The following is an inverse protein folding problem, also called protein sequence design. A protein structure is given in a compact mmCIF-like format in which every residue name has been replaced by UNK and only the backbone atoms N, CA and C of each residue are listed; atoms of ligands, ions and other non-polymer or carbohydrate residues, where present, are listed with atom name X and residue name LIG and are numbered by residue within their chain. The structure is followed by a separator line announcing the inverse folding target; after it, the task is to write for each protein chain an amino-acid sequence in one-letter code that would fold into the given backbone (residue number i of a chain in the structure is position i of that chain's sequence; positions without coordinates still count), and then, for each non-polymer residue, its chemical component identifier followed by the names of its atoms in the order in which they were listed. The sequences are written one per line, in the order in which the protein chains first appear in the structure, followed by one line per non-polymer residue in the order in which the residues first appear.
data_IF_878804398237
#
_entry.id   IF_878804398237
#
_cell.length_a   1.000
_cell.length_b   1.000
_cell.length_c   1.000
_cell.angle_alpha   90.00
_cell.angle_beta   90.00
_cell.angle_gamma   90.00
#
_symmetry.space_group_name_H-M   'P 1'
#
loop_
_entity.id
_entity.type
_entity.pdbx_description
1 polymer ?
#
# COMPACT_ATOMS: atom_id res chain seq x y z
N UNK A 1 40.96 -48.21 -20.37
CA UNK A 1 41.56 -48.18 -19.21
C UNK A 1 40.79 -46.97 -18.49
N UNK A 2 40.50 -47.26 -16.87
CA UNK A 2 40.01 -46.80 -16.08
C UNK A 2 39.63 -45.11 -16.16
N UNK A 3 38.69 -44.85 -14.97
CA UNK A 3 37.97 -45.56 -14.10
C UNK A 3 36.33 -43.91 -14.01
N UNK A 4 35.63 -44.66 -13.28
CA UNK A 4 33.99 -44.91 -13.16
C UNK A 4 33.56 -43.09 -12.51
N UNK A 5 32.89 -42.55 -13.37
CA UNK A 5 31.81 -41.38 -13.03
C UNK A 5 30.79 -41.53 -11.53
N UNK A 6 31.94 -41.48 -10.87
CA UNK A 6 30.85 -41.53 -9.10
C UNK A 6 29.67 -40.19 -9.31
N UNK A 7 28.52 -40.29 -9.72
CA UNK A 7 27.58 -39.76 -9.65
C UNK A 7 26.99 -39.58 -8.88
N UNK A 8 27.41 -39.83 -7.19
CA UNK A 8 26.55 -39.46 -6.14
C UNK A 8 26.45 -37.96 -5.73
N UNK A 9 25.56 -37.28 -6.46
CA UNK A 9 25.41 -36.15 -5.59
C UNK A 9 24.21 -35.35 -5.79
N UNK A 10 23.08 -35.95 -4.93
CA UNK A 10 21.47 -35.06 -4.47
C UNK A 10 20.83 -34.57 -5.42
N UNK A 11 19.54 -35.17 -5.83
CA UNK A 11 18.93 -34.86 -5.86
C UNK A 11 18.16 -33.84 -4.86
N UNK A 12 18.18 -32.82 -5.44
CA UNK A 12 17.91 -31.50 -4.58
C UNK A 12 16.71 -31.53 -3.83
N UNK A 13 16.91 -31.40 -2.80
CA UNK A 13 15.65 -31.12 -1.98
C UNK A 13 14.81 -30.35 -2.44
N UNK A 14 13.87 -31.04 -2.31
CA UNK A 14 12.08 -30.28 -2.66
C UNK A 14 11.70 -29.00 -2.73
N UNK A 15 11.75 -27.96 -3.57
CA UNK A 15 11.50 -26.29 -3.25
C UNK A 15 10.61 -26.49 -2.11
N UNK A 16 11.18 -25.75 -0.93
CA UNK A 16 10.07 -25.36 0.35
C UNK A 16 9.83 -24.42 -0.20
N UNK A 17 8.36 -23.72 -0.57
CA UNK A 17 7.79 -22.67 -0.69
C UNK A 17 8.00 -22.25 0.89
N UNK A 18 8.84 -20.96 1.07
CA UNK A 18 8.02 -20.37 2.34
C UNK A 18 6.75 -20.05 2.68
N UNK A 19 6.03 -20.72 3.71
CA UNK A 19 5.19 -21.14 4.19
C UNK A 19 4.82 -19.65 4.39
N UNK A 20 3.22 -19.41 4.36
CA UNK A 20 2.70 -17.44 3.96
C UNK A 20 2.49 -17.29 5.65
N UNK A 21 3.58 -16.35 5.88
CA UNK A 21 2.99 -16.33 7.33
C UNK A 21 1.89 -15.77 7.84
N UNK A 22 1.22 -16.14 8.54
CA UNK A 22 -0.35 -16.70 8.51
C UNK A 22 -0.73 -15.06 9.55
N UNK A 23 -1.12 -14.20 8.47
CA UNK A 23 -1.68 -12.90 8.84
C UNK A 23 -2.85 -12.64 9.81
N UNK A 24 -3.58 -14.04 9.91
CA UNK A 24 -4.56 -14.19 10.73
C UNK A 24 -4.33 -14.99 12.42
N UNK A 25 -3.23 -15.34 12.15
CA UNK A 25 -2.44 -16.31 13.77
C UNK A 25 -1.79 -14.60 14.50
N UNK A 26 -0.96 -13.58 13.74
CA UNK A 26 -0.87 -12.63 14.17
C UNK A 26 -1.71 -11.14 14.78
N UNK A 27 -3.00 -11.40 14.24
CA UNK A 27 -4.19 -10.22 14.33
C UNK A 27 -4.88 -11.22 15.58
N UNK A 28 -4.34 -12.58 15.86
CA UNK A 28 -5.50 -13.13 16.99
C UNK A 28 -4.72 -13.04 18.29
N UNK A 29 -3.33 -12.88 17.81
CA UNK A 29 -2.04 -12.44 18.82
C UNK A 29 -2.49 -10.87 19.55
N UNK A 30 -2.55 -10.52 18.81
CA UNK A 30 -2.69 -8.76 18.99
C UNK A 30 -4.09 -8.61 19.03
N UNK A 31 -4.86 -9.30 19.51
CA UNK A 31 -6.43 -9.53 19.78
C UNK A 31 -6.28 -9.88 21.16
N UNK A 32 -5.54 -11.02 21.54
CA UNK A 32 -5.36 -11.34 22.86
C UNK A 32 -4.53 -10.51 23.72
N UNK A 33 -3.64 -9.92 22.88
CA UNK A 33 -2.61 -8.86 23.55
C UNK A 33 -3.68 -7.85 24.31
N UNK A 34 -4.39 -7.43 22.90
CA UNK A 34 -5.76 -6.14 23.64
C UNK A 34 -6.55 -6.64 24.79
N UNK A 35 -7.00 -7.88 24.98
CA UNK A 35 -7.92 -8.41 25.38
C UNK A 35 -7.40 -7.92 26.74
N UNK A 36 -5.88 -8.71 26.98
CA UNK A 36 -5.16 -8.84 28.33
C UNK A 36 -5.30 -7.68 29.02
N UNK A 37 -4.21 -6.48 28.31
CA UNK A 37 -4.24 -5.33 28.41
C UNK A 37 -5.44 -4.62 28.81
N UNK A 38 -6.87 -4.66 28.27
CA UNK A 38 -7.97 -4.42 29.12
C UNK A 38 -8.32 -4.91 30.38
N UNK A 39 -7.78 -6.34 30.48
CA UNK A 39 -8.11 -6.61 32.03
C UNK A 39 -7.21 -5.87 33.09
N UNK A 40 -5.78 -5.47 32.84
CA UNK A 40 -4.86 -4.42 33.84
C UNK A 40 -4.87 -3.40 33.68
N UNK A 41 -5.94 -2.75 32.97
CA UNK A 41 -6.52 -0.99 32.75
C UNK A 41 -7.18 -0.88 34.25
N UNK A 42 -8.05 -1.83 34.60
CA UNK A 42 -8.40 -1.98 35.68
C UNK A 42 -7.86 -1.77 37.46
N UNK A 43 -7.41 -0.51 36.92
CA UNK A 43 -6.67 -0.14 38.42
C UNK A 43 -7.80 -0.27 39.61
N UNK A 44 -7.26 -1.14 40.96
CA UNK A 44 -7.76 -0.90 42.23
C UNK A 44 -8.31 -0.19 42.69
N UNK A 45 -9.57 -0.15 43.01
CA UNK A 45 -10.30 1.36 43.99
C UNK A 45 -9.48 1.67 45.19
N UNK A 46 -8.35 2.49 45.22
CA UNK A 46 -7.79 3.20 46.38
C UNK A 46 -8.78 3.76 47.15
N UNK A 47 -9.22 2.51 48.47
CA UNK A 47 -9.43 3.31 49.29
C UNK A 47 -9.25 3.87 50.26
N UNK A 48 -9.01 5.12 50.81
CA UNK A 48 -8.12 5.80 51.25
C UNK A 48 -8.44 5.75 53.28
N UNK A 49 -8.36 4.60 53.51
CA UNK A 49 -8.05 4.08 54.94
C UNK A 49 -6.88 3.52 55.13
N UNK A 50 -5.48 3.89 55.59
CA UNK A 50 -4.14 3.01 55.70
C UNK A 50 -4.44 1.90 56.37
N UNK A 51 -3.40 0.80 55.80
CA UNK A 51 -2.40 0.58 56.13
C UNK A 51 -1.56 -0.41 54.73
N UNK A 52 -1.88 1.02 53.87
CA UNK A 52 -1.50 0.93 52.40
C UNK A 52 -0.35 0.61 52.07
N UNK A 53 0.78 0.79 52.58
CA UNK A 53 2.39 1.43 52.63
C UNK A 53 2.73 -0.40 51.76
N UNK A 54 2.24 -1.43 52.13
CA UNK A 54 2.85 -3.00 51.98
C UNK A 54 2.53 -3.45 50.31
N UNK A 55 0.89 -2.53 49.90
CA UNK A 55 -0.19 -2.91 48.71
C UNK A 55 0.62 -2.43 47.80
N UNK A 56 0.95 -0.88 48.02
CA UNK A 56 1.30 0.02 46.87
C UNK A 56 3.08 -0.46 46.94
N UNK A 57 3.85 -1.06 48.20
CA UNK A 57 5.24 -1.66 47.04
C UNK A 57 5.04 -3.01 46.77
N UNK A 58 4.26 -3.68 46.52
CA UNK A 58 3.48 -4.87 45.75
C UNK A 58 3.64 -4.22 44.61
N UNK A 59 2.92 -3.13 44.28
CA UNK A 59 2.26 -2.38 43.20
C UNK A 59 3.30 -2.10 42.49
N UNK A 60 4.41 -1.69 43.33
CA UNK A 60 5.40 -0.70 42.74
C UNK A 60 6.56 -1.89 42.51
N UNK A 61 6.51 -3.21 42.51
CA UNK A 61 7.41 -3.89 41.92
C UNK A 61 6.83 -4.87 40.67
N UNK A 62 5.36 -5.31 41.55
CA UNK A 62 4.75 -5.81 39.48
C UNK A 62 4.98 -3.96 38.76
N UNK A 63 5.31 -3.19 38.96
CA UNK A 63 5.43 -1.92 37.59
C UNK A 63 6.83 -1.99 37.05
N UNK A 64 7.45 -2.42 38.05
CA UNK A 64 8.98 -2.50 37.61
C UNK A 64 9.28 -3.43 37.30
N UNK A 65 8.52 -4.79 37.32
CA UNK A 65 8.74 -6.24 36.41
C UNK A 65 8.38 -6.36 35.08
N UNK A 66 6.87 -5.65 34.89
CA UNK A 66 6.78 -5.16 33.42
C UNK A 66 7.17 -3.73 32.85
N UNK A 67 7.90 -2.96 33.64
CA UNK A 67 8.66 -1.95 32.99
C UNK A 67 9.72 -2.86 32.53
N UNK A 68 10.33 -3.54 33.36
CA UNK A 68 11.45 -4.75 32.87
C UNK A 68 10.91 -5.36 31.67
N UNK A 69 10.01 -6.39 31.82
CA UNK A 69 9.23 -6.88 30.64
C UNK A 69 9.19 -6.16 29.27
N UNK A 70 8.71 -5.16 29.52
CA UNK A 70 8.27 -4.19 28.65
C UNK A 70 9.83 -3.77 27.32
N UNK A 71 10.79 -3.38 28.42
CA UNK A 71 11.63 -3.38 27.37
C UNK A 71 12.97 -4.29 26.80
N UNK A 72 12.26 -5.72 27.45
CA UNK A 72 12.59 -6.72 26.62
C UNK A 72 12.11 -6.99 25.80
N UNK A 73 10.59 -6.78 25.33
CA UNK A 73 10.17 -6.59 24.28
C UNK A 73 10.08 -5.58 23.63
N UNK A 74 10.12 -4.70 23.90
CA UNK A 74 10.89 -3.63 23.22
C UNK A 74 12.60 -3.77 22.17
N UNK A 75 13.05 -4.67 23.10
CA UNK A 75 14.75 -4.33 22.63
C UNK A 75 14.36 -5.69 21.29
N UNK A 76 13.47 -7.15 21.69
CA UNK A 76 13.57 -8.03 20.70
C UNK A 76 12.80 -7.55 19.30
N UNK A 77 11.78 -6.54 19.70
CA UNK A 77 11.18 -6.17 18.51
C UNK A 77 12.11 -4.97 17.67
N UNK A 78 13.46 -4.54 18.23
CA UNK A 78 14.00 -3.76 17.54
C UNK A 78 14.97 -4.68 16.97
N UNK A 79 15.74 -5.49 17.67
CA UNK A 79 15.85 -6.51 16.60
C UNK A 79 15.86 -7.21 15.77
N UNK A 80 14.53 -7.59 15.56
CA UNK A 80 13.54 -8.22 14.70
C UNK A 80 13.32 -7.64 13.43
N UNK A 81 12.83 -6.05 13.63
CA UNK A 81 13.27 -4.91 12.67
C UNK A 81 14.46 -5.05 12.00
N UNK A 82 15.70 -4.98 12.53
CA UNK A 82 16.87 -5.21 12.19
C UNK A 82 17.42 -6.35 11.57
N UNK A 83 16.37 -7.65 11.83
CA UNK A 83 17.06 -8.82 11.08
C UNK A 83 15.97 -8.96 9.85
N UNK A 84 15.02 -8.50 9.81
CA UNK A 84 13.91 -8.04 8.52
C UNK A 84 13.85 -6.72 7.66
N UNK A 85 14.44 -6.19 8.46
CA UNK A 85 15.60 -4.73 7.04
C UNK A 85 16.76 -5.42 6.27
N UNK A 86 17.53 -5.96 7.22
CA UNK A 86 18.88 -6.69 6.83
C UNK A 86 18.65 -7.66 5.34
N UNK A 87 17.40 -8.65 5.98
CA UNK A 87 16.57 -9.50 5.02
C UNK A 87 16.40 -9.25 3.73
N UNK A 88 15.50 -8.04 3.54
CA UNK A 88 14.95 -7.05 2.54
C UNK A 88 15.87 -6.53 1.96
N UNK A 89 17.17 -5.94 2.20
CA UNK A 89 18.11 -5.39 1.75
C UNK A 89 19.08 -6.62 0.97
N UNK A 90 19.45 -7.67 1.22
CA UNK A 90 20.03 -8.72 0.40
C UNK A 90 18.80 -9.19 -1.04
N UNK A 91 17.58 -9.21 -0.43
CA UNK A 91 16.85 -9.72 -1.24
C UNK A 91 16.57 -8.45 -2.38
N UNK A 92 16.77 -7.69 -2.24
CA UNK A 92 16.61 -6.34 -3.23
C UNK A 92 18.01 -5.99 -4.16
N UNK A 93 19.65 -6.48 -2.94
CA UNK A 93 20.74 -6.50 -3.95
C UNK A 93 20.74 -7.90 -4.68
N UNK A 94 19.80 -8.80 -4.61
CA UNK A 94 19.93 -10.26 -5.37
C UNK A 94 19.19 -9.97 -6.54
N UNK A 95 17.79 -9.01 -6.56
CA UNK A 95 16.93 -8.56 -7.57
C UNK A 95 17.51 -7.87 -8.38
N UNK A 96 18.66 -6.75 -7.75
CA UNK A 96 19.13 -5.91 -8.56
C UNK A 96 20.36 -6.55 -9.49
N UNK A 97 21.01 -7.62 -8.55
CA UNK A 97 22.24 -8.47 -9.52
C UNK A 97 21.30 -8.90 -11.18
N UNK A 98 20.57 -10.08 -10.24
CA UNK A 98 19.67 -10.87 -11.73
C UNK A 98 19.44 -10.06 -12.14
N UNK A 99 18.56 -8.61 -12.28
CA UNK A 99 17.80 -7.93 -12.99
C UNK A 99 19.50 -7.40 -13.87
N UNK A 100 20.61 -7.31 -13.58
CA UNK A 100 22.00 -6.60 -14.42
C UNK A 100 22.34 -8.06 -15.14
N UNK A 101 22.35 -9.12 -14.93
CA UNK A 101 22.91 -10.40 -15.03
C UNK A 101 21.59 -10.80 -16.54
N UNK A 102 19.97 -10.89 -16.16
CA UNK A 102 19.57 -10.61 -17.45
C UNK A 102 19.43 -9.34 -18.16
N UNK A 103 20.07 -7.90 -18.39
CA UNK A 103 20.34 -7.30 -19.46
C UNK A 103 21.58 -7.59 -19.98
N UNK A 104 22.93 -7.96 -19.41
CA UNK A 104 24.25 -8.23 -20.53
C UNK A 104 23.72 -9.89 -21.00
N UNK A 105 23.13 -11.00 -20.58
CA UNK A 105 22.82 -11.55 -21.28
C UNK A 105 21.73 -11.43 -22.62
N UNK A 106 20.84 -10.19 -22.45
CA UNK A 106 20.18 -9.34 -23.66
C UNK A 106 20.67 -9.30 -24.47
N UNK A 107 22.13 -8.13 -24.08
CA UNK A 107 23.08 -7.88 -24.48
C UNK A 107 23.78 -8.65 -25.40
N UNK A 108 24.27 -9.83 -25.10
CA UNK A 108 25.31 -10.70 -25.28
C UNK A 108 24.18 -11.53 -26.90
N UNK A 109 23.22 -11.90 -26.25
CA UNK A 109 22.06 -12.22 -27.42
C UNK A 109 21.66 -11.09 -28.58
N UNK A 110 21.51 -9.70 -28.31
CA UNK A 110 21.59 -9.34 -29.35
C UNK A 110 23.01 -9.09 -30.60
N UNK A 111 24.13 -8.86 -29.72
CA UNK A 111 25.18 -9.13 -30.65
C UNK A 111 25.15 -10.30 -31.21
N UNK A 112 24.72 -11.27 -31.10
CA UNK A 112 24.95 -12.76 -31.30
C UNK A 112 24.20 -12.84 -32.56
N UNK A 113 22.73 -11.97 -32.65
CA UNK A 113 21.80 -12.18 -33.50
C UNK A 113 22.52 -11.15 -34.87
N UNK A 114 23.37 -9.62 -34.32
CA UNK A 114 23.68 -9.13 -35.80
C UNK A 114 24.74 -9.62 -36.34
N UNK A 115 25.91 -10.81 -35.51
CA UNK A 115 26.79 -11.44 -36.25
C UNK A 115 25.78 -12.01 -37.25
N UNK A 116 25.04 -12.91 -36.78
CA UNK A 116 24.53 -13.96 -37.48
C UNK A 116 23.53 -13.27 -38.98
N UNK A 117 23.22 -12.05 -38.73
CA UNK A 117 22.83 -11.29 -39.84
C UNK A 117 23.20 -10.86 -40.76
N UNK A 118 24.68 -10.62 -40.44
CA UNK A 118 25.97 -9.99 -40.97
C UNK A 118 26.41 -11.29 -41.84
N UNK A 119 26.29 -12.25 -41.24
CA UNK A 119 26.92 -13.50 -42.07
C UNK A 119 26.03 -14.32 -42.94
N UNK A 120 24.53 -13.76 -42.31
CA UNK A 120 23.89 -14.53 -43.68
C UNK A 120 23.22 -13.41 -44.71
N UNK A 121 23.82 -12.12 -44.64
CA UNK A 121 23.39 -10.80 -45.57
C UNK A 121 25.03 -11.57 -46.75
N UNK A 122 26.22 -11.42 -46.17
CA UNK A 122 27.23 -11.89 -46.60
C UNK A 122 26.96 -12.91 -47.81
N UNK A 123 26.54 -14.44 -47.04
CA UNK A 123 25.72 -15.70 -47.51
C UNK A 123 25.20 -14.88 -49.15
N UNK A 124 24.02 -14.15 -48.71
CA UNK A 124 23.04 -14.07 -49.72
C UNK A 124 23.95 -13.70 -51.00
N UNK A 125 24.87 -12.36 -50.72
CA UNK A 125 25.36 -11.84 -51.59
C UNK A 125 26.44 -12.84 -52.22
N UNK A 126 27.02 -13.59 -51.81
CA UNK A 126 27.76 -15.08 -52.51
C UNK A 126 27.01 -15.55 -53.21
N UNK A 127 25.95 -15.90 -53.02
CA UNK A 127 25.16 -16.97 -53.81
C UNK A 127 24.54 -16.47 -54.42
N UNK A 128 24.16 -14.83 -54.66
CA UNK A 128 23.73 -14.16 -55.82
C UNK A 128 24.47 -13.94 -56.95
N UNK A 129 25.95 -13.46 -56.28
CA UNK A 129 26.75 -13.33 -57.63
C UNK A 129 27.63 -14.29 -58.26
N UNK A 130 27.54 -15.72 -57.14
CA UNK A 130 27.72 -17.21 -57.82
C UNK A 130 26.65 -17.60 -58.96
N UNK A 131 25.48 -17.30 -58.32
CA UNK A 131 24.79 -17.70 -59.28
C UNK A 131 23.97 -16.78 -61.08
N UNK A 132 24.40 -15.73 -60.01
CA UNK A 132 24.72 -15.00 -61.54
C UNK A 132 25.63 -14.89 -62.76
N UNK A 133 26.60 -15.55 -61.92
CA UNK A 133 28.55 -15.92 -62.92
C UNK A 133 27.81 -16.89 -63.38
N UNK A 134 27.40 -18.40 -62.55
CA UNK A 134 26.57 -19.71 -63.16
C UNK A 134 25.71 -19.25 -64.05
N UNK A 135 24.80 -18.41 -64.11
CA UNK A 135 23.65 -18.45 -65.30
C UNK A 135 24.41 -17.45 -66.32
N UNK A 136 25.17 -16.71 -66.01
CA UNK A 136 25.79 -16.05 -67.35
C UNK A 136 26.53 -17.05 -68.23
N UNK A 137 27.69 -18.00 -67.55
CA UNK A 137 27.92 -18.88 -67.79
C UNK A 137 27.44 -20.11 -68.88
N UNK A 138 26.46 -20.19 -68.08
CA UNK A 138 25.28 -21.34 -68.64
C UNK A 138 24.39 -20.57 -69.89
N UNK A 139 24.30 -19.13 -69.60
CA UNK A 139 23.76 -18.37 -71.02
C UNK A 139 24.68 -18.28 -72.06
N UNK A 140 26.36 -18.23 -71.91
CA UNK A 140 27.25 -18.38 -72.72
C UNK A 140 27.10 -19.25 -73.17
N UNK A 141 27.33 -20.47 -72.55
CA UNK A 141 27.44 -22.04 -73.31
C UNK A 141 26.37 -22.20 -74.23
N UNK A 142 24.89 -21.95 -73.50
CA UNK A 142 23.82 -21.65 -74.12
C UNK A 142 23.78 -20.88 -75.92
N UNK A 143 24.34 -19.89 -75.52
CA UNK A 143 24.43 -19.12 -76.57
C UNK A 143 25.43 -19.87 -77.92
N UNK A 144 26.24 -20.69 -77.25
CA UNK A 144 27.86 -21.10 -78.10
C UNK A 144 27.16 -22.31 -78.51
N UNK A 145 25.85 -23.15 -78.12
CA UNK A 145 25.64 -24.62 -78.72
C UNK A 145 24.38 -24.08 -79.24
N UNK A 146 23.87 -22.75 -79.37
CA UNK A 146 22.24 -22.27 -79.89
C UNK A 146 22.97 -22.26 -81.13
N UNK A 147 24.36 -21.49 -81.16
CA UNK A 147 24.85 -21.16 -82.72
C UNK A 147 24.93 -22.45 -83.24
N UNK A 148 25.50 -23.73 -82.69
CA UNK A 148 25.25 -25.29 -83.04
C UNK A 148 24.55 -26.00 -83.74
N UNK A 149 22.56 -25.56 -82.77
CA UNK A 149 21.60 -26.29 -83.01
C UNK A 149 20.54 -25.46 -83.33
N UNK A 150 20.09 -24.88 -84.53
CA UNK A 150 18.58 -24.24 -83.94
C UNK A 150 17.72 -25.20 -84.96
N UNK A 151 17.28 -26.10 -83.28
CA UNK A 151 15.82 -26.73 -84.18
C UNK A 151 15.39 -27.76 -82.84
N UNK A 152 14.25 -27.90 -82.53
CA UNK A 152 13.16 -28.76 -81.65
C UNK A 152 13.35 -28.16 -80.53
N UNK A 153 12.53 -27.13 -80.10
CA UNK A 153 11.29 -27.14 -78.92
C UNK A 153 10.45 -28.68 -78.96
N UNK A 154 10.60 -29.40 -78.06
CA UNK A 154 9.88 -30.67 -77.86
C UNK A 154 8.77 -30.29 -77.09
N UNK A 155 7.68 -30.64 -77.80
CA UNK A 155 6.49 -30.67 -77.35
C UNK A 155 5.71 -31.25 -75.88
N UNK A 156 6.90 -32.15 -75.32
CA UNK A 156 6.90 -32.12 -73.66
C UNK A 156 7.06 -31.31 -72.91
N UNK A 157 7.92 -30.09 -73.32
CA UNK A 157 7.88 -29.08 -72.08
C UNK A 157 6.34 -28.18 -71.45
N UNK A 158 5.71 -28.29 -72.19
CA UNK A 158 4.06 -27.81 -72.47
C UNK A 158 3.10 -28.86 -70.86
N UNK A 159 3.43 -30.27 -71.24
CA UNK A 159 3.42 -30.70 -70.06
C UNK A 159 3.81 -30.53 -68.82
N UNK A 160 5.43 -30.87 -68.69
CA UNK A 160 6.12 -30.50 -67.70
C UNK A 160 5.48 -29.25 -67.12
N UNK A 161 5.75 -28.32 -68.04
CA UNK A 161 5.71 -26.61 -67.33
C UNK A 161 4.02 -26.81 -67.23
N UNK A 162 2.85 -27.51 -67.43
CA UNK A 162 1.75 -27.49 -66.63
C UNK A 162 1.75 -28.16 -65.52
N UNK A 163 2.55 -29.12 -65.36
CA UNK A 163 2.82 -30.21 -64.09
C UNK A 163 3.26 -28.97 -63.26
N UNK A 164 4.52 -28.21 -63.71
CA UNK A 164 4.99 -27.23 -62.85
C UNK A 164 4.19 -26.34 -62.18
N UNK A 165 3.35 -25.98 -63.16
CA UNK A 165 2.41 -24.72 -63.04
C UNK A 165 0.98 -25.18 -61.84
N UNK A 166 0.68 -26.19 -61.88
CA UNK A 166 -0.01 -27.05 -60.94
C UNK A 166 0.56 -27.16 -59.88
N UNK A 167 1.80 -27.83 -59.53
CA UNK A 167 2.48 -27.64 -58.45
C UNK A 167 2.72 -26.78 -58.06
N UNK A 168 3.17 -25.88 -58.28
CA UNK A 168 3.32 -24.62 -57.82
C UNK A 168 1.83 -24.14 -57.47
N UNK A 169 0.91 -23.91 -57.75
CA UNK A 169 -0.30 -23.50 -57.21
C UNK A 169 -0.58 -24.51 -56.27
N UNK A 170 -0.23 -25.54 -55.89
CA UNK A 170 -0.84 -26.89 -55.24
C UNK A 170 -0.30 -26.23 -53.85
N UNK A 171 1.40 -26.15 -54.17
CA UNK A 171 1.99 -25.69 -52.88
C UNK A 171 1.89 -24.50 -52.17
N UNK A 172 1.19 -23.10 -52.82
CA UNK A 172 0.71 -22.46 -52.77
C UNK A 172 -0.39 -22.52 -52.24
N UNK A 173 -1.44 -22.70 -52.47
CA UNK A 173 -2.85 -23.32 -51.51
C UNK A 173 -2.45 -23.93 -50.09
N UNK A 174 -1.44 -25.29 -50.34
CA UNK A 174 -0.73 -25.75 -49.00
C UNK A 174 -0.50 -24.09 -48.05
N UNK A 175 -0.06 -23.56 -48.25
CA UNK A 175 0.90 -22.67 -47.73
C UNK A 175 -0.36 -21.68 -47.26
N UNK A 176 -1.17 -21.27 -47.93
CA UNK A 176 -2.09 -20.15 -47.67
C UNK A 176 -3.12 -21.09 -46.49
N UNK A 177 -3.29 -22.37 -46.93
CA UNK A 177 -4.03 -22.77 -45.65
C UNK A 177 -2.80 -23.08 -44.32
N UNK A 178 -1.57 -23.40 -44.37
CA UNK A 178 -1.28 -23.06 -43.70
C UNK A 178 -1.05 -22.14 -42.25
N UNK A 179 -1.45 -20.40 -43.42
CA UNK A 179 -1.32 -19.42 -42.97
C UNK A 179 -2.58 -19.33 -42.23
N UNK A 180 -3.93 -19.24 -42.26
CA UNK A 180 -4.95 -19.72 -42.34
C UNK A 180 -4.97 -20.39 -41.04
N UNK A 181 -4.50 -21.58 -40.80
CA UNK A 181 -4.07 -22.16 -39.87
C UNK A 181 -3.59 -21.53 -38.48
N UNK A 182 -2.71 -20.70 -38.41
CA UNK A 182 -1.78 -19.96 -37.45
C UNK A 182 -2.44 -18.99 -37.68
N UNK A 183 -3.73 -18.64 -38.51
CA UNK A 183 -4.45 -16.72 -38.18
C UNK A 183 -5.07 -17.17 -37.11
N UNK A 184 -6.13 -18.42 -37.13
CA UNK A 184 -7.14 -18.93 -36.36
C UNK A 184 -6.61 -19.57 -35.01
N UNK A 185 -5.29 -19.42 -34.92
CA UNK A 185 -5.20 -20.35 -33.54
C UNK A 185 -4.45 -18.71 -32.79
N UNK A 186 -3.85 -18.05 -33.64
CA UNK A 186 -3.50 -17.08 -32.78
C UNK A 186 -4.68 -16.23 -32.18
N UNK A 187 -5.97 -16.07 -33.48
CA UNK A 187 -7.11 -15.73 -33.23
C UNK A 187 -7.71 -15.91 -32.20
N UNK A 188 -7.63 -17.23 -32.04
CA UNK A 188 -8.06 -18.13 -30.20
C UNK A 188 -7.41 -17.60 -29.12
N UNK A 189 -5.98 -17.57 -29.20
CA UNK A 189 -5.17 -17.03 -28.57
C UNK A 189 -5.11 -15.67 -27.65
N UNK A 190 -5.54 -14.65 -28.83
CA UNK A 190 -5.77 -13.51 -28.48
C UNK A 190 -7.48 -13.64 -27.98
N UNK A 191 -8.33 -14.08 -28.32
CA UNK A 191 -9.44 -13.88 -27.35
C UNK A 191 -9.91 -14.65 -26.41
N UNK A 192 -8.77 -15.56 -25.64
CA UNK A 192 -8.68 -15.74 -24.64
C UNK A 192 -7.50 -14.64 -23.57
N UNK A 193 -6.65 -14.41 -24.22
CA UNK A 193 -5.86 -12.89 -23.76
C UNK A 193 -7.35 -11.96 -23.36
N UNK A 194 -8.07 -11.62 -24.10
CA UNK A 194 -9.01 -10.30 -24.15
C UNK A 194 -9.60 -11.16 -22.72
N UNK A 195 -10.10 -12.40 -22.69
CA UNK A 195 -10.92 -12.62 -20.96
C UNK A 195 -9.99 -12.86 -20.40
N UNK A 196 -8.70 -12.87 -19.95
CA UNK A 196 -8.29 -13.46 -18.79
C UNK A 196 -7.89 -11.62 -18.55
N UNK A 197 -7.80 -10.62 -19.47
CA UNK A 197 -7.47 -9.40 -19.40
C UNK A 197 -8.91 -8.55 -18.68
N UNK A 198 -9.97 -9.31 -19.38
CA UNK A 198 -11.34 -8.41 -18.79
C UNK A 198 -11.38 -8.77 -17.00
N UNK A 199 -11.13 -10.17 -16.96
CA UNK A 199 -10.98 -10.83 -15.40
C UNK A 199 -9.94 -9.76 -14.57
N UNK A 200 -9.25 -9.76 -15.01
CA UNK A 200 -7.83 -8.99 -14.67
C UNK A 200 -8.59 -7.05 -14.18
N UNK A 201 -9.07 -6.63 -14.97
CA UNK A 201 -9.61 -5.38 -15.06
C UNK A 201 -10.77 -5.42 -14.40
N UNK A 202 -11.54 -6.27 -14.01
CA UNK A 202 -12.55 -6.78 -12.82
C UNK A 202 -11.79 -6.76 -10.98
N UNK A 203 -10.91 -7.49 -10.98
CA UNK A 203 -10.60 -7.41 -9.92
C UNK A 203 -9.46 -6.01 -9.92
N UNK A 204 -8.52 -5.81 -10.34
CA UNK A 204 -8.57 -4.56 -10.62
C UNK A 204 -9.21 -3.14 -9.62
N UNK A 205 -10.77 -3.63 -10.33
CA UNK A 205 -11.73 -2.52 -10.05
C UNK A 205 -12.54 -2.41 -8.55
N UNK A 206 -12.22 -3.78 -7.90
CA UNK A 206 -12.87 -4.70 -6.48
C UNK A 206 -11.22 -3.99 -6.05
N UNK A 207 -10.42 -4.30 -6.02
CA UNK A 207 -9.03 -3.67 -5.59
C UNK A 207 -8.85 -2.44 -5.11
N UNK A 208 -9.30 -1.03 -6.20
CA UNK A 208 -9.13 -0.11 -6.11
C UNK A 208 -10.48 0.34 -5.25
N UNK A 209 -11.32 -0.32 -4.78
CA UNK A 209 -12.81 0.15 -4.23
C UNK A 209 -12.74 -0.68 -2.75
N UNK A 210 -11.84 -1.58 -2.36
CA UNK A 210 -11.19 -1.83 -1.17
C UNK A 210 -10.36 -0.97 -1.12
N UNK A 211 -9.16 -0.43 -1.74
CA UNK A 211 -7.97 0.05 -1.02
C UNK A 211 -9.06 1.48 -0.93
N UNK A 212 -10.18 1.98 -1.61
CA UNK A 212 -10.61 3.42 -1.26
C UNK A 212 -11.83 3.45 0.00
N UNK A 213 -11.94 2.11 0.65
CA UNK A 213 -13.01 1.76 1.46
C UNK A 213 -11.96 1.71 2.79
N UNK A 214 -10.94 1.27 2.75
CA UNK A 214 -9.56 1.49 3.55
C UNK A 214 -9.17 2.97 3.74
N UNK A 215 -8.71 3.64 2.76
CA UNK A 215 -8.37 4.63 3.17
C UNK A 215 -9.34 6.01 3.74
N UNK A 216 -10.66 5.62 3.95
CA UNK A 216 -11.92 6.67 4.08
C UNK A 216 -12.12 5.72 5.77
N UNK A 217 -11.97 4.91 6.03
CA UNK A 217 -11.36 3.54 7.13
C UNK A 217 -10.42 4.44 8.23
N UNK A 218 -9.79 5.01 7.83
CA UNK A 218 -8.18 5.79 8.26
C UNK A 218 -8.23 6.58 8.62
N UNK A 219 -8.93 7.57 7.46
CA UNK A 219 -9.48 8.60 7.32
C UNK A 219 -10.31 9.22 8.62
N UNK A 220 -11.47 8.58 9.00
CA UNK A 220 -12.44 8.62 9.90
C UNK A 220 -11.67 8.13 10.85
N UNK A 221 -10.62 7.11 11.32
CA UNK A 221 -10.01 6.89 12.36
C UNK A 221 -9.31 8.01 13.05
N UNK A 222 -8.65 9.03 11.84
CA UNK A 222 -7.57 9.51 11.92
C UNK A 222 -8.39 10.88 12.73
N UNK A 223 -9.43 11.35 11.78
CA UNK A 223 -10.64 12.09 12.67
C UNK A 223 -10.54 12.05 13.83
N UNK A 224 -11.00 10.77 14.34
CA UNK A 224 -11.74 10.75 15.39
C UNK A 224 -10.69 10.53 17.00
N UNK A 225 -9.15 10.48 16.39
CA UNK A 225 -8.05 10.54 17.37
C UNK A 225 -8.01 11.98 17.51
N UNK A 226 -7.51 13.00 16.24
CA UNK A 226 -7.87 14.01 16.59
C UNK A 226 -8.64 14.77 17.38
N UNK A 227 -10.21 14.29 17.66
CA UNK A 227 -11.27 15.04 18.14
C UNK A 227 -10.96 14.04 19.83
N UNK A 228 -10.49 13.34 19.70
CA UNK A 228 -10.68 13.03 21.69
C UNK A 228 -9.06 13.75 22.43
N UNK A 229 -7.97 13.49 21.43
CA UNK A 229 -6.55 14.66 21.64
C UNK A 229 -6.86 16.34 22.10
N UNK A 230 -8.23 16.45 21.17
CA UNK A 230 -8.33 17.79 21.09
C UNK A 230 -9.10 17.97 22.54
N UNK A 231 -9.61 17.40 22.49
CA UNK A 231 -10.88 16.84 23.84
C UNK A 231 -9.77 17.04 25.62
N UNK A 232 -9.02 16.13 25.65
CA UNK A 232 -8.24 15.81 26.48
C UNK A 232 -7.51 16.94 26.91
N UNK A 233 -6.76 18.12 25.58
CA UNK A 233 -5.46 18.92 25.46
C UNK A 233 -6.93 20.07 26.23
N UNK A 234 -7.93 20.58 25.81
CA UNK A 234 -9.07 21.04 26.22
C UNK A 234 -9.48 21.30 27.83
N UNK A 235 -9.89 19.67 28.34
CA UNK A 235 -10.23 19.45 29.28
C UNK A 235 -8.85 19.54 30.27
N UNK A 236 -7.84 19.33 30.14
CA UNK A 236 -6.76 19.43 31.01
C UNK A 236 -6.48 21.31 30.99
N UNK A 237 -6.32 21.70 30.40
CA UNK A 237 -6.17 23.45 29.71
C UNK A 237 -7.42 24.03 30.70
N UNK A 238 -8.99 23.27 30.74
CA UNK A 238 -9.65 24.14 31.63
C UNK A 238 -9.54 23.83 33.05
N UNK A 239 -9.46 22.41 33.35
CA UNK A 239 -9.31 21.93 34.68
C UNK A 239 -7.88 22.99 35.21
N UNK A 240 -7.08 23.25 34.90
CA UNK A 240 -5.67 23.68 35.28
C UNK A 240 -6.03 25.54 35.50
N UNK A 241 -6.80 26.00 34.33
CA UNK A 241 -7.63 27.45 34.36
C UNK A 241 -8.08 27.56 36.00
N UNK A 242 -9.33 26.82 35.63
CA UNK A 242 -10.19 26.56 37.00
C UNK A 242 -9.51 26.78 38.37
N UNK A 243 -8.44 25.81 38.76
CA UNK A 243 -7.94 25.34 39.88
C UNK A 243 -6.95 26.62 40.29
N UNK A 244 -6.21 27.08 38.96
CA UNK A 244 -5.48 28.70 39.31
C UNK A 244 -6.40 29.67 39.09
N UNK A 245 -7.20 29.46 39.30
CA UNK A 245 -8.37 31.21 39.17
C UNK A 245 -8.87 30.67 40.86
N UNK A 246 -9.18 29.36 41.10
CA UNK A 246 -9.78 29.19 42.35
C UNK A 246 -8.57 29.42 43.50
N UNK A 247 -7.55 28.72 43.45
CA UNK A 247 -6.07 29.45 44.29
C UNK A 247 -6.46 30.77 44.44
N UNK A 248 -6.40 31.39 43.39
CA UNK A 248 -6.08 32.90 43.47
C UNK A 248 -7.04 33.65 44.13
N UNK A 249 -8.56 33.39 43.92
CA UNK A 249 -9.23 33.69 44.37
C UNK A 249 -9.41 33.65 46.08
N UNK A 250 -9.26 32.46 46.31
CA UNK A 250 -8.60 31.75 47.52
C UNK A 250 -7.69 32.12 48.56
N UNK A 251 -6.33 32.75 47.89
CA UNK A 251 -5.33 33.67 47.91
C UNK A 251 -5.50 34.53 48.23
N UNK A 252 -6.28 35.58 47.84
CA UNK A 252 -6.71 36.83 48.14
C UNK A 252 -7.34 37.46 49.51
N UNK A 253 -8.21 36.39 49.98
CA UNK A 253 -8.47 36.82 51.38
C UNK A 253 -7.86 36.79 52.38
N UNK A 254 -6.67 35.74 52.09
CA UNK A 254 -5.99 35.23 53.06
C UNK A 254 -4.58 36.41 52.90
N UNK A 255 -4.37 36.86 51.85
CA UNK A 255 -3.13 38.00 52.11
C UNK A 255 -3.43 39.21 52.32
N UNK A 256 -5.13 39.69 52.29
CA UNK A 256 -5.81 40.88 52.54
C UNK A 256 -5.75 40.73 54.29
N UNK A 257 -6.34 39.60 55.21
CA UNK A 257 -6.05 39.56 56.04
C UNK A 257 -4.63 39.34 57.01
N UNK A 258 -3.78 38.96 56.40
CA UNK A 258 -2.06 38.93 56.34
C UNK A 258 -1.43 40.54 56.34
N UNK A 259 -2.35 41.29 55.47
CA UNK A 259 -2.09 42.68 55.01
C UNK A 259 -2.53 43.61 56.45
N UNK A 260 -3.84 43.32 56.72
CA UNK A 260 -4.30 44.12 58.25
C UNK A 260 -3.56 43.42 59.37
N UNK A 261 -2.87 42.49 59.54
CA UNK A 261 -3.00 41.95 60.79
C UNK A 261 -1.39 43.16 61.01
N UNK A 262 -0.59 43.18 59.70
CA UNK A 262 0.69 43.33 60.00
C UNK A 262 0.60 44.48 59.92
N UNK A 263 -0.42 46.16 59.85
CA UNK A 263 -1.04 47.14 59.65
C UNK A 263 -0.98 47.44 61.11
N UNK A 264 -1.69 46.11 61.92
CA UNK A 264 -2.62 46.75 63.55
C UNK A 264 -3.26 47.86 63.37
N UNK A 265 -4.60 47.41 62.27
CA UNK A 265 -5.65 47.80 62.53
C UNK A 265 -6.72 47.18 63.22
N UNK A 266 -7.15 48.57 64.35
CA UNK A 266 -8.18 47.56 64.63
C UNK A 266 -9.48 46.69 64.61
N UNK A 267 -9.76 45.63 64.31
CA UNK A 267 -10.81 44.72 63.50
C UNK A 267 -12.50 45.24 64.24
N UNK A 268 -12.86 45.94 63.58
CA UNK A 268 -13.96 46.35 63.93
C UNK A 268 -15.18 45.71 62.71
N UNK A 269 -16.12 44.98 63.07
CA UNK A 269 -17.09 45.13 62.12
C UNK A 269 -17.20 45.53 60.71
N UNK A 270 -17.21 46.67 60.87
CA UNK A 270 -17.01 47.79 59.39
C UNK A 270 -16.30 46.75 57.95
N UNK A 271 -14.69 46.80 59.13
CA UNK A 271 -13.67 46.42 57.98
C UNK A 271 -13.89 44.86 57.52
N UNK A 272 -14.87 43.99 58.36
CA UNK A 272 -14.89 42.83 57.66
C UNK A 272 -15.95 43.06 56.32
N UNK A 273 -16.87 43.98 56.43
CA UNK A 273 -17.91 44.18 55.38
C UNK A 273 -17.36 44.66 54.67
N UNK A 274 -16.25 45.68 54.26
CA UNK A 274 -15.49 46.08 53.44
C UNK A 274 -14.88 45.36 52.51
N UNK A 275 -14.54 44.32 53.21
CA UNK A 275 -13.21 43.10 52.75
C UNK A 275 -13.61 42.20 51.96
N UNK A 276 -15.33 41.75 52.62
CA UNK A 276 -15.65 40.55 52.14
C UNK A 276 -16.77 40.87 50.83
N UNK A 277 -17.49 42.23 51.25
CA UNK A 277 -18.53 42.37 50.00
C UNK A 277 -17.91 42.51 48.23
N UNK A 278 -16.53 42.92 48.27
CA UNK A 278 -16.42 42.82 46.61
C UNK A 278 -15.86 41.87 46.72
N UNK A 279 -15.17 40.64 47.15
CA UNK A 279 -15.31 39.29 46.86
C UNK A 279 -16.53 38.79 46.64
N UNK A 280 -17.88 38.56 47.63
CA UNK A 280 -19.00 38.22 47.62
C UNK A 280 -19.28 38.65 46.07
N UNK A 281 -19.18 39.90 45.17
CA UNK A 281 -19.73 40.36 44.82
C UNK A 281 -18.81 39.99 43.23
N UNK A 282 -18.07 39.56 43.29
CA UNK A 282 -17.27 39.12 42.12
C UNK A 282 -17.86 37.03 41.61
N UNK A 283 -17.64 37.25 42.90
CA UNK A 283 -18.30 35.53 43.10
C UNK A 283 -20.02 35.28 42.47
N UNK A 284 -20.86 36.43 42.76
CA UNK A 284 -22.11 36.76 41.63
C UNK A 284 -21.97 36.96 40.50
N UNK A 285 -21.03 37.82 40.05
CA UNK A 285 -20.65 38.22 38.70
C UNK A 285 -20.11 37.08 37.85
N UNK A 286 -19.58 36.35 38.99
CA UNK A 286 -18.66 35.52 37.91
C UNK A 286 -19.56 34.47 37.62
N UNK A 287 -20.54 33.94 38.64
CA UNK A 287 -21.65 33.33 38.57
C UNK A 287 -22.68 33.10 37.38
N UNK A 288 -22.81 34.41 37.03
CA UNK A 288 -24.17 35.28 36.50
C UNK A 288 -23.62 35.39 35.02
N UNK A 289 -22.05 35.59 34.90
CA UNK A 289 -21.50 35.57 33.40
C UNK A 289 -21.16 33.87 33.07
N UNK A 290 -21.17 33.00 33.80
CA UNK A 290 -21.23 31.70 33.52
C UNK A 290 -21.81 31.00 33.11
N UNK A 291 -23.58 31.38 33.79
CA UNK A 291 -25.08 31.35 33.60
C UNK A 291 -24.96 32.19 31.94
N UNK A 292 -24.76 33.27 31.71
CA UNK A 292 -24.99 33.79 30.81
C UNK A 292 -24.57 32.97 29.36
N UNK A 293 -23.13 32.72 29.16
CA UNK A 293 -22.14 32.00 28.85
C UNK A 293 -22.73 30.42 27.93
N UNK A 294 -22.73 29.78 29.13
CA UNK A 294 -23.67 28.53 29.57
C UNK A 294 -24.88 28.46 27.95
N UNK A 295 -25.49 29.77 28.66
CA UNK A 295 -27.02 29.81 27.64
C UNK A 295 -27.11 30.13 26.60
N UNK A 296 -25.92 30.90 26.07
CA UNK A 296 -25.45 31.49 25.05
C UNK A 296 -24.74 30.06 23.90
N UNK A 297 -23.93 29.73 24.89
CA UNK A 297 -23.45 28.51 23.75
C UNK A 297 -24.29 27.48 23.87
N UNK A 298 -25.25 26.91 24.49
CA UNK A 298 -26.22 25.95 23.95
C UNK A 298 -26.86 26.88 23.04
N UNK A 299 -27.70 27.97 22.93
CA UNK A 299 -28.25 28.40 21.87
C UNK A 299 -27.72 28.48 20.24
N UNK A 300 -26.27 28.79 20.60
CA UNK A 300 -25.73 28.91 19.46
C UNK A 300 -25.15 26.93 18.64
N UNK A 301 -25.07 26.04 19.47
CA UNK A 301 -25.49 25.10 19.07
C UNK A 301 -26.27 24.01 18.38
N UNK A 302 -27.48 24.90 19.36
CA UNK A 302 -28.76 24.73 18.61
C UNK A 302 -29.06 25.06 17.06
N UNK A 303 -28.20 26.38 17.19
CA UNK A 303 -28.35 27.19 15.53
C UNK A 303 -27.26 26.55 14.59
N UNK A 304 -26.56 25.85 15.13
CA UNK A 304 -25.68 25.40 13.80
C UNK A 304 -26.19 24.23 13.93
N UNK A 305 -26.51 23.15 14.56
CA UNK A 305 -27.42 21.90 14.12
C UNK A 305 -28.37 22.22 13.33
N UNK A 306 -29.57 23.45 13.29
CA UNK A 306 -30.79 23.93 12.32
C UNK A 306 -29.96 23.88 10.89
N UNK A 307 -28.61 24.41 11.16
CA UNK A 307 -27.80 24.78 9.70
C UNK A 307 -27.31 24.07 8.74
N UNK A 308 -26.61 22.69 9.57
CA UNK A 308 -25.94 21.35 9.54
C UNK A 308 -27.51 20.59 9.00
N UNK A 309 -28.81 20.54 9.32
CA UNK A 309 -29.90 20.35 8.36
C UNK A 309 -30.81 20.25 7.42
N UNK A 310 -30.42 21.53 7.39
CA UNK A 310 -30.71 22.22 6.35
C UNK A 310 -30.02 22.42 5.23
N UNK A 311 -28.39 22.29 5.14
CA UNK A 311 -27.23 22.31 3.97
C UNK A 311 -27.56 20.55 3.87
N UNK A 312 -27.86 19.50 4.91
CA UNK A 312 -28.00 18.29 4.51
C UNK A 312 -29.35 17.86 3.37
N UNK A 313 -30.08 18.78 3.99
CA UNK A 313 -31.68 18.78 2.82
C UNK A 313 -31.22 19.56 1.86
N UNK A 314 -30.47 19.91 1.21
CA UNK A 314 -29.96 21.07 0.07
C UNK A 314 -28.67 19.59 -0.83
N UNK A 315 -28.30 19.16 -0.26
CA UNK A 315 -27.28 18.36 -0.66
C UNK A 315 -27.62 17.10 -1.47
N UNK A 316 -29.04 16.92 -1.04
CA UNK A 316 -29.42 15.84 -1.67
C UNK A 316 -29.88 15.84 -3.22
N UNK A 317 -29.54 15.63 -4.00
CA UNK A 317 -29.54 16.00 -5.80
C UNK A 317 -30.86 14.29 -5.62
N UNK A 318 -31.44 14.83 -6.65
CA UNK A 318 -32.78 13.49 -7.16
C UNK A 318 -31.97 12.66 -7.55
N UNK A 319 -31.77 11.54 -8.12
CA UNK A 319 -31.65 10.07 -8.39
C UNK A 319 -32.40 9.35 -7.59
N UNK A 320 -33.75 9.02 -8.48
CA UNK A 320 -33.86 7.97 -7.65
C UNK A 320 -35.81 8.04 -7.73
N UNK A 321 -36.21 8.15 -9.26
CA UNK A 321 -37.35 7.77 -10.18
C UNK A 321 -37.46 7.32 -11.49
N UNK A 322 -36.82 6.73 -11.86
CA UNK A 322 -37.08 6.00 -13.39
C UNK A 322 -36.50 4.67 -13.06
N UNK A 323 -37.31 3.42 -12.30
CA UNK A 323 -37.37 1.94 -12.82
C UNK A 323 -38.86 1.56 -12.26
N UNK A 324 -39.98 2.03 -13.06
CA UNK A 324 -40.75 0.78 -12.93
C UNK A 324 -42.14 1.49 -13.88
N UNK A 325 -42.69 0.56 -15.01
CA UNK A 325 -43.46 1.00 -15.91
C UNK A 325 -43.48 1.88 -16.76
N UNK A 326 -43.69 1.88 -18.20
CA UNK A 326 -43.84 0.79 -19.19
C UNK A 326 -42.96 -0.21 -20.28
#
# INVERSE_FOLDING_TARGET
MLPPDDTTQTTGSSERTPRPHNRRDSLSERRQNILHQKQTDTLPVVNNEAPNGRIAWRQLIQLREENKRLRWELAELEKEIEAIHSSHQQEIEQYENHLQNMMEERDRLKESHYQLERRYQELYHDFHSTVEEEAQKMVQEAARTIVLSPESRPTMMNDAMRTVELHFRQVEDERTAEALYLMRQAQRKAKEMEQELANERQQIAVERQNIQNLHNSIREQARLRKRVVEQHLRAQYTLSLILITTTVLVLLPVFQIILLSLVRIKMTPGTYFLLFVPIVVCVLLASFFSYALSSARVLAANARHKHDEKAAAKGKPATQSQQKSS
#
